data_IF_443506257951
#
_entry.id   IF_443506257951
#
_cell.length_a   1.000
_cell.length_b   1.000
_cell.length_c   1.000
_cell.angle_alpha   90.00
_cell.angle_beta   90.00
_cell.angle_gamma   90.00
#
_symmetry.space_group_name_H-M   'P 1'
#
loop_
_entity.id
_entity.type
_entity.pdbx_description
1 polymer ?
#
# COMPACT_ATOMS: atom_id res chain seq x y z
N UNK A 1 2.70 -8.87 0.56
CA UNK A 1 2.78 -9.87 -0.09
C UNK A 1 2.89 -9.64 -2.02
N UNK A 2 3.43 -9.65 -2.76
CA UNK A 2 3.37 -9.33 -4.49
C UNK A 2 3.22 -10.11 -5.23
N UNK A 3 2.16 -10.48 -6.16
CA UNK A 3 2.08 -10.84 -7.02
C UNK A 3 2.15 -10.38 -8.34
N UNK A 4 3.06 -11.11 -9.49
CA UNK A 4 3.21 -10.62 -10.55
C UNK A 4 2.06 -11.18 -11.60
N UNK A 5 1.53 -10.57 -12.37
CA UNK A 5 0.42 -11.13 -13.63
C UNK A 5 0.98 -10.36 -15.35
N UNK A 6 1.46 -11.91 -15.28
CA UNK A 6 1.87 -11.49 -17.12
C UNK A 6 3.71 -10.25 -16.91
N UNK A 7 3.64 -10.03 -17.91
CA UNK A 7 5.25 -9.13 -17.92
C UNK A 7 4.50 -7.75 -17.17
N UNK A 8 3.42 -7.34 -17.29
CA UNK A 8 3.22 -5.67 -17.71
C UNK A 8 2.15 -5.53 -15.98
N UNK A 9 1.30 -6.34 -15.58
CA UNK A 9 0.26 -6.13 -14.45
C UNK A 9 1.65 -6.57 -13.32
N UNK A 10 0.68 -6.07 -11.63
CA UNK A 10 1.58 -6.84 -10.50
C UNK A 10 0.69 -5.95 -9.53
N UNK A 11 0.74 -6.90 -8.60
CA UNK A 11 -0.75 -6.54 -7.42
C UNK A 11 -0.16 -7.06 -6.03
N UNK A 12 0.16 -5.92 -5.12
CA UNK A 12 0.81 -5.95 -4.24
C UNK A 12 -0.67 -5.75 -2.68
N UNK A 13 -0.40 -6.68 -1.93
CA UNK A 13 -1.36 -6.92 -0.42
C UNK A 13 -0.20 -6.35 0.29
N UNK A 14 -0.84 -5.33 1.72
CA UNK A 14 0.20 -5.27 2.47
C UNK A 14 -0.77 -4.49 3.65
N UNK A 15 0.15 -4.86 5.14
CA UNK A 15 -0.39 -4.07 5.79
C UNK A 15 0.20 -2.64 6.12
N UNK A 16 -0.95 -1.49 6.17
CA UNK A 16 -0.32 -0.26 6.54
C UNK A 16 -0.44 -0.12 7.75
N UNK A 17 0.70 0.37 8.22
CA UNK A 17 0.40 1.06 9.77
C UNK A 17 1.00 2.36 9.51
N UNK A 18 0.08 3.27 10.22
CA UNK A 18 -0.09 4.67 10.01
C UNK A 18 0.12 5.33 11.95
N UNK A 19 0.99 6.04 12.14
CA UNK A 19 1.10 6.77 13.07
C UNK A 19 1.08 7.79 13.11
N UNK A 20 0.23 8.82 14.20
CA UNK A 20 -0.05 9.74 14.13
C UNK A 20 -0.11 10.58 15.89
N UNK A 21 -0.40 11.84 16.05
CA UNK A 21 -0.56 12.43 17.09
C UNK A 21 -1.95 13.14 16.88
N UNK A 22 -3.14 12.75 17.82
CA UNK A 22 -4.51 13.05 17.31
C UNK A 22 -4.66 14.42 17.84
N UNK A 23 -5.61 15.08 17.47
CA UNK A 23 -6.17 16.39 18.47
C UNK A 23 -5.75 16.43 19.80
N UNK A 24 -5.66 15.33 20.87
CA UNK A 24 -4.98 16.33 22.33
C UNK A 24 -4.00 15.57 22.57
N UNK A 25 -2.86 15.67 21.14
CA UNK A 25 -1.32 15.10 21.15
C UNK A 25 -1.33 14.44 21.74
N UNK A 26 -2.35 13.09 22.11
CA UNK A 26 -1.42 11.92 22.11
C UNK A 26 -1.10 10.60 21.38
N UNK A 27 -0.20 9.63 21.43
CA UNK A 27 0.10 9.36 19.82
C UNK A 27 -1.12 7.66 19.76
N UNK A 28 -0.87 7.49 18.29
CA UNK A 28 -1.91 6.81 18.11
C UNK A 28 -1.13 5.78 17.34
N UNK A 29 -1.72 4.43 16.55
CA UNK A 29 -1.33 3.73 15.53
C UNK A 29 -2.58 3.29 15.34
N UNK A 30 -2.71 3.05 13.48
CA UNK A 30 -3.76 2.95 12.68
C UNK A 30 -3.71 1.70 11.91
N UNK A 31 -4.44 0.45 11.82
CA UNK A 31 -3.75 -0.25 11.02
C UNK A 31 -5.19 0.01 9.90
N UNK A 32 -4.69 -0.50 8.44
CA UNK A 32 -5.54 -0.79 7.31
C UNK A 32 -4.97 -2.02 6.57
N UNK A 33 -5.76 -2.93 5.84
CA UNK A 33 -5.13 -3.51 4.74
C UNK A 33 -5.53 -2.77 3.56
N UNK A 34 -4.54 -2.77 2.94
CA UNK A 34 -4.02 -2.16 1.24
C UNK A 34 -3.74 -3.02 0.44
N UNK A 35 -4.68 -2.93 -0.71
CA UNK A 35 -4.35 -3.63 -2.60
C UNK A 35 -4.33 -2.34 -3.19
N UNK A 36 -2.94 -2.81 -3.72
CA UNK A 36 -2.68 -1.61 -5.13
C UNK A 36 -2.31 -2.42 -5.86
N UNK A 37 -2.78 -2.34 -6.97
CA UNK A 37 -2.29 -3.33 -8.59
C UNK A 37 -1.65 -1.96 -9.59
N UNK A 38 -1.09 -2.18 -10.06
CA UNK A 38 -0.01 -1.59 -11.07
C UNK A 38 -0.26 -2.30 -12.61
N UNK A 39 -0.03 -1.51 -13.25
CA UNK A 39 -0.20 -1.64 -14.99
C UNK A 39 0.90 -0.99 -15.66
N UNK A 40 2.32 -1.54 -15.80
CA UNK A 40 3.03 -0.77 -16.52
C UNK A 40 2.57 -0.38 -18.18
N UNK A 41 2.58 0.79 -18.14
CA UNK A 41 2.66 1.64 -20.00
C UNK A 41 3.93 2.20 -19.89
N UNK A 42 4.16 2.14 -21.02
CA UNK A 42 5.49 2.59 -21.68
C UNK A 42 6.91 2.34 -20.93
N UNK A 43 6.87 1.10 -20.49
CA UNK A 43 7.80 0.86 -19.52
C UNK A 43 7.92 1.15 -17.97
N UNK A 44 7.03 2.28 -17.70
CA UNK A 44 6.20 2.99 -16.76
C UNK A 44 5.69 2.05 -15.50
N UNK A 45 5.82 1.73 -14.22
CA UNK A 45 5.06 1.11 -13.76
C UNK A 45 3.47 2.20 -12.66
#
# INVERSE_FOLDING_TARGET
>A
HVHLVGDDAACIAYIRLTQYMDGSGMPKTMQSEETRVWHRRDGKW
#
